data_IF_135586083610
#
_entry.id   IF_135586083610
#
_cell.length_a   1.000
_cell.length_b   1.000
_cell.length_c   1.000
_cell.angle_alpha   90.00
_cell.angle_beta   90.00
_cell.angle_gamma   90.00
#
_symmetry.space_group_name_H-M   'P 1'
#
loop_
_entity.id
_entity.type
_entity.pdbx_description
1 polymer ?
#
# COMPACT_ATOMS: atom_id res chain seq x y z
N UNK A 1 18.49 -3.40 11.39
CA UNK A 1 19.99 -4.15 12.62
C UNK A 1 20.71 -4.90 11.88
N UNK A 2 19.86 -5.57 11.01
CA UNK A 2 21.19 -6.64 10.45
C UNK A 2 22.68 -5.72 9.98
N UNK A 3 22.79 -4.97 9.07
CA UNK A 3 23.74 -3.72 9.07
C UNK A 3 24.70 -3.03 10.00
N UNK A 4 23.70 -2.81 11.49
CA UNK A 4 23.85 -2.87 13.08
C UNK A 4 24.59 -3.91 13.50
N UNK A 5 24.54 -4.97 13.17
CA UNK A 5 25.15 -6.39 13.74
C UNK A 5 26.83 -6.82 12.66
N UNK A 6 26.75 -5.73 11.94
CA UNK A 6 28.02 -5.66 11.12
C UNK A 6 29.63 -5.61 12.52
N UNK A 7 30.38 -6.57 12.14
CA UNK A 7 31.34 -6.61 13.26
C UNK A 7 32.68 -5.13 13.80
N UNK A 8 32.56 -4.12 12.60
CA UNK A 8 32.77 -3.10 12.06
C UNK A 8 32.03 -2.01 11.83
N UNK A 9 32.45 -0.33 12.21
CA UNK A 9 31.55 0.87 11.37
C UNK A 9 31.31 0.49 10.09
N UNK A 10 32.68 0.48 9.18
CA UNK A 10 33.28 0.07 8.14
C UNK A 10 32.28 -0.82 7.23
N UNK A 11 32.44 -2.05 7.48
CA UNK A 11 31.08 -3.29 7.46
C UNK A 11 29.85 -2.69 7.23
N UNK A 12 29.46 -1.79 8.15
CA UNK A 12 28.27 -1.75 8.37
C UNK A 12 28.12 -0.59 7.21
N UNK A 13 28.72 0.39 7.15
CA UNK A 13 28.74 1.46 5.78
C UNK A 13 28.68 0.89 4.59
N UNK A 14 29.69 -0.26 4.11
CA UNK A 14 29.60 -0.74 2.80
C UNK A 14 27.86 -1.28 2.56
N UNK A 15 27.94 -2.13 3.55
CA UNK A 15 26.29 -2.94 3.93
C UNK A 15 25.34 -2.14 3.15
N UNK A 16 24.98 -1.05 4.28
CA UNK A 16 23.93 0.33 3.87
C UNK A 16 24.22 0.95 2.22
N UNK A 17 25.22 1.06 2.49
CA UNK A 17 25.63 1.84 0.97
C UNK A 17 25.22 0.64 -0.59
N UNK A 18 25.53 -0.86 -0.31
CA UNK A 18 25.43 -1.44 -1.49
C UNK A 18 23.89 -1.70 -1.28
N UNK A 19 23.36 -1.59 -0.04
CA UNK A 19 21.75 -1.93 0.12
C UNK A 19 21.19 -0.69 -0.47
N UNK A 20 21.36 0.76 -0.55
CA UNK A 20 20.90 1.62 -1.18
C UNK A 20 21.26 1.71 -2.50
N UNK A 21 22.29 1.00 -3.41
CA UNK A 21 22.69 1.23 -4.87
C UNK A 21 21.63 0.21 -5.12
N UNK A 22 21.35 -0.70 -4.68
CA UNK A 22 20.56 -1.98 -4.81
C UNK A 22 18.72 -1.26 -5.00
N UNK A 23 18.64 -0.65 -3.91
CA UNK A 23 17.34 0.13 -3.63
C UNK A 23 16.74 1.12 -5.48
N UNK A 24 17.93 1.73 -5.85
CA UNK A 24 17.81 2.34 -6.83
C UNK A 24 17.26 1.82 -8.27
N UNK A 25 17.42 0.60 -8.01
CA UNK A 25 16.99 -0.63 -9.11
C UNK A 25 15.41 -1.09 -9.18
N UNK A 26 15.37 -0.63 -7.96
CA UNK A 26 13.85 -1.79 -7.71
C UNK A 26 12.68 -0.73 -8.32
N UNK A 27 12.01 0.46 -8.16
CA UNK A 27 11.59 1.17 -9.15
C UNK A 27 11.65 0.54 -10.34
N UNK A 28 12.97 0.44 -11.35
CA UNK A 28 13.09 -0.39 -12.59
C UNK A 28 12.02 -2.15 -12.83
N UNK A 29 12.59 -2.62 -11.55
CA UNK A 29 11.85 -4.39 -11.58
C UNK A 29 10.66 -4.46 -11.02
N UNK A 30 10.08 -3.32 -10.20
CA UNK A 30 8.95 -3.20 -9.35
C UNK A 30 8.16 -2.08 -10.10
N UNK A 31 8.02 -0.95 -10.61
CA UNK A 31 7.16 -0.08 -11.23
C UNK A 31 7.28 -0.20 -12.20
N UNK A 32 7.95 -0.69 -12.94
CA UNK A 32 8.25 -0.42 -14.88
C UNK A 32 6.72 -1.42 -15.03
N UNK A 33 7.15 -2.64 -14.76
CA UNK A 33 5.96 -3.73 -15.65
C UNK A 33 4.99 -3.25 -15.26
N UNK A 34 4.56 -2.49 -14.26
CA UNK A 34 3.04 -2.10 -13.81
C UNK A 34 2.79 -0.85 -14.51
N UNK A 35 3.75 -0.14 -15.03
CA UNK A 35 3.49 0.96 -16.67
C UNK A 35 3.13 0.27 -17.48
N UNK A 36 4.29 -0.97 -17.86
CA UNK A 36 3.99 -1.73 -19.00
C UNK A 36 2.32 -2.52 -19.11
N UNK A 37 2.16 -2.84 -18.08
CA UNK A 37 0.38 -3.40 -17.95
C UNK A 37 -0.51 -2.08 -18.10
N UNK A 38 -0.18 -1.31 -17.28
CA UNK A 38 -1.13 0.19 -17.40
C UNK A 38 -1.30 0.24 -19.20
N UNK A 39 -0.23 0.35 -19.93
CA UNK A 39 -0.34 0.91 -21.17
C UNK A 39 -0.78 -0.25 -22.10
N UNK A 40 -0.69 -1.59 -21.52
CA UNK A 40 -1.13 -2.96 -22.79
C UNK A 40 -2.76 -3.11 -22.33
N UNK A 41 -3.08 -2.61 -21.00
CA UNK A 41 -4.51 -3.33 -20.62
C UNK A 41 -4.98 -2.27 -20.19
N UNK A 42 -4.40 -0.66 -20.00
CA UNK A 42 -5.51 0.42 -19.77
C UNK A 42 -6.32 1.05 -20.82
N UNK A 43 -5.58 0.78 -22.11
CA UNK A 43 -6.57 1.51 -22.81
C UNK A 43 -7.65 0.61 -23.67
N UNK A 44 -9.17 0.93 -23.51
CA UNK A 44 -9.80 0.44 -24.27
C UNK A 44 -10.08 1.27 -25.39
N UNK A 45 -9.99 0.60 -26.41
CA UNK A 45 -10.38 1.79 -27.94
C UNK A 45 -11.40 1.13 -28.56
N UNK A 46 -12.40 1.88 -28.99
CA UNK A 46 -13.38 1.61 -29.89
C UNK A 46 -13.11 2.34 -30.83
N UNK A 47 -13.58 1.82 -32.39
CA UNK A 47 -12.84 2.55 -33.74
C UNK A 47 -12.30 3.54 -34.02
N UNK A 48 -11.01 2.47 -33.29
CA UNK A 48 -10.13 4.12 -33.34
C UNK A 48 -9.92 5.31 -33.15
N UNK A 49 -10.39 5.90 -31.64
CA UNK A 49 -11.20 6.03 -30.84
C UNK A 49 -10.44 5.77 -29.15
N UNK A 50 -8.87 6.66 -28.91
CA UNK A 50 -8.97 6.00 -27.28
C UNK A 50 -9.55 6.25 -26.39
N UNK A 51 -10.35 5.55 -25.88
CA UNK A 51 -11.15 5.40 -24.69
C UNK A 51 -10.41 5.13 -23.78
N UNK A 52 -9.69 6.75 -23.16
CA UNK A 52 -9.16 7.09 -21.74
C UNK A 52 -10.17 6.24 -20.65
N UNK A 53 -9.72 5.61 -20.09
CA UNK A 53 -10.10 5.15 -18.72
C UNK A 53 -9.77 5.68 -17.96
N UNK A 54 -10.27 7.44 -17.54
CA UNK A 54 -9.96 8.16 -16.64
C UNK A 54 -10.39 8.09 -15.60
N UNK A 55 -9.74 7.94 -14.50
CA UNK A 55 -10.01 7.59 -12.92
C UNK A 55 -11.55 7.40 -12.50
N UNK A 56 -11.88 6.14 -12.38
CA UNK A 56 -13.05 5.39 -11.40
C UNK A 56 -12.17 5.56 -9.72
N UNK A 57 -11.43 7.00 -9.31
CA UNK A 57 -10.76 7.02 -7.93
C UNK A 57 -11.98 8.04 -7.42
N UNK A 58 -12.32 7.05 -6.09
CA UNK A 58 -13.44 8.33 -5.40
C UNK A 58 -14.92 8.28 -5.50
N UNK A 59 -15.69 7.21 -5.48
CA UNK A 59 -17.07 7.43 -4.90
C UNK A 59 -17.48 6.03 -4.23
N UNK A 60 -18.40 5.71 -3.18
CA UNK A 60 -19.08 4.85 -2.24
C UNK A 60 -19.96 4.20 -3.07
N UNK A 61 -19.74 2.91 -3.86
CA UNK A 61 -20.66 2.31 -4.04
C UNK A 61 -21.98 2.11 -3.18
N UNK A 62 -23.24 2.70 -2.51
CA UNK A 62 -24.21 2.64 -1.77
C UNK A 62 -25.39 1.18 -2.02
N UNK A 63 -24.99 -0.11 -1.51
CA UNK A 63 -26.29 -1.18 -1.43
C UNK A 63 -27.55 -0.48 -0.65
N UNK A 64 -28.68 -0.30 -1.88
CA UNK A 64 -30.12 -0.29 -1.61
C UNK A 64 -30.77 -1.14 -1.74
N UNK A 65 -31.53 -2.07 -0.77
CA UNK A 65 -32.71 -2.57 -0.43
C UNK A 65 -33.09 -3.50 -1.08
N UNK A 66 -33.63 -4.98 -0.29
CA UNK A 66 -34.30 -6.27 -1.21
C UNK A 66 -35.95 -5.79 -1.58
N UNK A 67 -36.59 -6.65 -2.61
CA UNK A 67 -37.46 -6.81 -2.52
C UNK A 67 -38.51 -8.08 -3.03
N UNK A 68 -39.12 -8.78 -2.02
CA UNK A 68 -39.61 -9.79 -2.08
C UNK A 68 -40.16 -11.42 -3.24
N UNK A 69 -39.12 -11.39 -3.68
CA UNK A 69 -39.08 -12.88 -4.39
C UNK A 69 -38.27 -14.03 -4.03
N UNK A 70 -37.24 -13.72 -3.59
CA UNK A 70 -35.91 -14.93 -2.59
C UNK A 70 -34.84 -15.54 -3.57
N UNK A 71 -34.97 -14.26 -4.71
CA UNK A 71 -33.36 -14.40 -5.97
C UNK A 71 -32.66 -12.91 -5.21
N UNK A 72 -31.13 -13.24 -5.32
CA UNK A 72 -30.81 -12.14 -5.36
C UNK A 72 -31.07 -10.81 -5.41
N UNK A 73 -30.53 -9.33 -4.97
CA UNK A 73 -31.29 -8.14 -5.01
C UNK A 73 -30.28 -7.63 -6.50
N UNK A 74 -31.23 -7.24 -6.87
CA UNK A 74 -30.98 -6.19 -8.07
C UNK A 74 -30.44 -4.86 -7.53
N UNK A 75 -29.03 -5.03 -7.87
CA UNK A 75 -28.10 -3.58 -7.58
C UNK A 75 -28.51 -1.96 -8.46
N UNK A 76 -29.21 -1.24 -7.69
CA UNK A 76 -29.37 0.15 -8.55
C UNK A 76 -28.37 1.07 -7.47
N UNK A 77 -28.00 1.28 -8.51
CA UNK A 77 -26.30 2.58 -7.94
C UNK A 77 -27.41 3.99 -8.51
N UNK A 78 -27.57 4.46 -7.95
CA UNK A 78 -27.84 6.10 -7.97
C UNK A 78 -26.96 6.73 -8.01
N UNK A 79 -25.87 7.42 -9.25
CA UNK A 79 -25.55 8.89 -8.99
C UNK A 79 -26.21 10.15 -10.04
N UNK A 80 -25.75 11.38 -9.24
CA UNK A 80 -27.12 12.18 -10.30
C UNK A 80 -27.27 12.23 -11.48
N UNK A 81 -28.28 12.28 -12.08
CA UNK A 81 -28.78 12.25 -13.43
C UNK A 81 -28.58 11.54 -14.80
N UNK A 82 -27.86 10.44 -14.54
CA UNK A 82 -27.44 9.63 -15.18
C UNK A 82 -27.51 7.92 -14.71
N UNK A 83 -28.14 7.07 -15.39
CA UNK A 83 -28.86 6.01 -14.59
C UNK A 83 -28.24 4.67 -15.61
N UNK A 84 -27.55 3.79 -15.72
CA UNK A 84 -26.61 2.54 -16.07
C UNK A 84 -27.51 1.35 -15.53
N UNK A 85 -27.84 0.51 -16.62
CA UNK A 85 -28.28 -0.83 -16.11
C UNK A 85 -27.85 -2.13 -16.68
N UNK A 86 -27.87 -3.10 -15.84
CA UNK A 86 -27.37 -3.63 -15.74
C UNK A 86 -27.74 -5.70 -16.53
N UNK A 87 -28.41 -5.78 -17.33
CA UNK A 87 -29.28 -6.93 -17.69
C UNK A 87 -28.48 -8.24 -17.72
N UNK A 88 -28.92 -9.14 -16.24
CA UNK A 88 -28.30 -10.07 -16.17
C UNK A 88 -29.09 -11.73 -16.33
N UNK A 89 -29.59 -11.33 -17.55
CA UNK A 89 -30.87 -12.73 -17.73
C UNK A 89 -30.93 -13.41 -19.20
N UNK A 90 -30.25 -12.28 -19.88
CA UNK A 90 -30.85 -12.86 -21.44
C UNK A 90 -29.30 -13.45 -22.11
N UNK A 91 -29.20 -14.15 -23.05
CA UNK A 91 -28.46 -15.29 -23.78
C UNK A 91 -27.93 -14.75 -24.79
N UNK A 92 -26.52 -14.59 -25.32
CA UNK A 92 -26.00 -13.43 -26.07
C UNK A 92 -25.87 -13.29 -27.35
N UNK A 93 -27.23 -14.12 -27.73
CA UNK A 93 -28.27 -13.77 -29.11
C UNK A 93 -28.90 -13.10 -28.81
N UNK A 94 -29.41 -13.02 -28.00
CA UNK A 94 -30.50 -12.07 -27.69
C UNK A 94 -30.37 -10.49 -27.96
N UNK A 95 -28.61 -10.47 -26.74
CA UNK A 95 -28.30 -8.73 -26.52
C UNK A 95 -27.91 -8.43 -27.50
N UNK A 96 -27.51 -9.95 -28.47
CA UNK A 96 -27.53 -9.09 -30.06
C UNK A 96 -28.07 -8.36 -31.29
N UNK A 97 -29.65 -9.09 -30.70
CA UNK A 97 -30.58 -8.35 -31.50
C UNK A 97 -31.39 -7.10 -30.92
N UNK A 98 -30.94 -6.28 -29.98
CA UNK A 98 -31.14 -5.24 -29.26
C UNK A 98 -30.25 -4.05 -29.37
N UNK A 99 -29.30 -4.46 -30.71
CA UNK A 99 -28.75 -2.97 -31.36
C UNK A 99 -29.54 -2.50 -32.06
N UNK A 100 -29.63 -1.13 -31.78
CA UNK A 100 -30.23 -0.10 -32.49
C UNK A 100 -31.89 -0.17 -32.00
N UNK A 101 -32.31 -0.96 -30.83
CA UNK A 101 -33.78 -0.87 -30.43
C UNK A 101 -33.29 0.55 -28.84
N UNK A 102 -34.59 0.53 -28.78
CA UNK A 102 -34.61 1.97 -27.73
C UNK A 102 -35.03 1.35 -26.34
N UNK A 103 -34.16 1.09 -24.94
CA UNK A 103 -35.00 0.69 -24.18
C UNK A 103 -35.58 2.42 -22.95
N UNK A 104 -36.39 1.99 -21.57
CA UNK A 104 -36.95 3.08 -21.32
C UNK A 104 -36.62 2.63 -19.64
N UNK A 105 -35.32 3.69 -19.10
CA UNK A 105 -34.93 3.39 -17.52
C UNK A 105 -34.62 4.91 -16.73
N UNK A 106 -35.33 4.42 -15.82
CA UNK A 106 -35.86 5.55 -15.02
C UNK A 106 -36.36 6.99 -15.77
N UNK A 107 -37.64 6.55 -16.60
CA UNK A 107 -38.07 7.77 -17.72
C UNK A 107 -37.44 8.33 -18.32
N UNK A 108 -36.00 7.95 -18.87
CA UNK A 108 -35.88 8.08 -19.98
C UNK A 108 -35.50 7.10 -21.04
N UNK A 109 -35.40 7.48 -22.09
CA UNK A 109 -35.42 6.68 -23.58
C UNK A 109 -33.84 6.66 -23.67
N UNK A 110 -33.30 5.73 -23.95
CA UNK A 110 -31.91 5.42 -24.34
C UNK A 110 -31.53 4.51 -25.46
N UNK A 111 -31.14 4.58 -26.73
CA UNK A 111 -30.93 4.19 -27.71
C UNK A 111 -29.56 3.10 -27.33
N UNK A 112 -29.07 1.35 -28.15
CA UNK A 112 -28.80 0.69 -28.05
C UNK A 112 -27.80 1.15 -29.46
N UNK A 113 -26.38 1.62 -28.78
CA UNK A 113 -25.76 1.73 -30.25
C UNK A 113 -24.80 0.52 -31.18
N UNK A 114 -24.40 0.02 -29.48
CA UNK A 114 -23.37 -0.95 -29.97
C UNK A 114 -23.35 -1.93 -29.22
N UNK A 115 -22.85 -3.54 -29.13
CA UNK A 115 -22.65 -4.33 -27.91
C UNK A 115 -21.37 -4.98 -28.34
N UNK A 116 -20.35 -5.11 -27.09
CA UNK A 116 -18.51 -5.00 -27.34
C UNK A 116 -18.46 -6.18 -27.23
N UNK A 117 -19.31 -7.34 -26.06
CA UNK A 117 -19.14 -8.59 -25.68
C UNK A 117 -20.02 -8.93 -25.04
N UNK A 118 -19.88 -10.05 -24.28
CA UNK A 118 -21.48 -10.72 -24.09
C UNK A 118 -21.90 -9.74 -22.62
N UNK A 119 -23.17 -9.48 -22.70
CA UNK A 119 -23.32 -8.43 -21.35
C UNK A 119 -23.16 -7.10 -21.09
N UNK A 120 -22.44 -6.54 -22.04
CA UNK A 120 -22.02 -5.12 -22.02
C UNK A 120 -22.22 -4.53 -23.72
N UNK A 121 -23.16 -3.19 -23.09
CA UNK A 121 -24.34 -2.67 -24.11
C UNK A 121 -24.02 -0.83 -23.93
N UNK A 122 -23.19 -0.64 -24.85
CA UNK A 122 -23.56 1.19 -25.43
C UNK A 122 -24.37 1.75 -25.27
N UNK A 123 -25.05 3.06 -25.01
CA UNK A 123 -26.34 4.24 -25.34
C UNK A 123 -26.65 4.74 -25.32
N UNK A 124 -27.05 5.60 -26.41
CA UNK A 124 -26.91 6.95 -26.28
C UNK A 124 -28.33 7.55 -26.00
N UNK A 125 -28.38 8.76 -25.13
CA UNK A 125 -29.32 9.60 -24.76
C UNK A 125 -30.49 10.29 -25.54
N UNK A 126 -31.76 10.70 -25.80
CA UNK A 126 -31.95 11.55 -26.59
C UNK A 126 -31.26 13.11 -26.72
N UNK A 127 -30.25 13.23 -26.02
CA UNK A 127 -29.05 14.62 -26.46
C UNK A 127 -28.35 14.18 -27.29
N UNK A 128 -28.26 13.19 -27.52
CA UNK A 128 -27.03 12.59 -28.43
C UNK A 128 -25.64 12.04 -27.89
N UNK A 129 -25.69 12.31 -26.88
CA UNK A 129 -24.24 12.19 -26.16
C UNK A 129 -24.12 10.51 -25.31
N UNK A 130 -22.77 10.02 -26.13
CA UNK A 130 -22.72 8.59 -25.75
C UNK A 130 -22.10 8.39 -24.47
N UNK A 131 -23.01 7.41 -23.79
CA UNK A 131 -22.97 6.68 -22.43
C UNK A 131 -22.16 5.33 -22.53
N UNK A 132 -21.03 4.83 -21.72
CA UNK A 132 -20.52 3.66 -21.61
C UNK A 132 -20.91 3.20 -20.62
N UNK A 133 -21.16 1.86 -20.30
CA UNK A 133 -20.94 0.75 -19.18
C UNK A 133 -20.33 -0.66 -19.25
N UNK A 134 -19.41 -0.28 -18.10
CA UNK A 134 -18.87 -1.82 -17.85
C UNK A 134 -19.30 -2.37 -16.89
N UNK A 135 -19.47 -3.42 -17.19
CA UNK A 135 -18.67 -5.06 -17.29
C UNK A 135 -19.48 -6.35 -16.90
N UNK A 136 -19.15 -7.33 -17.94
CA UNK A 136 -19.32 -8.28 -17.76
C UNK A 136 -19.04 -9.49 -19.03
N UNK A 137 -17.28 -9.74 -19.16
CA UNK A 137 -17.20 -11.39 -18.77
C UNK A 137 -15.88 -11.22 -18.24
N UNK A 138 -15.47 -11.82 -17.19
CA UNK A 138 -14.82 -11.98 -16.44
C UNK A 138 -13.63 -12.17 -16.48
N UNK A 139 -12.50 -12.72 -17.45
CA UNK A 139 -11.31 -13.11 -17.81
C UNK A 139 -10.63 -12.13 -18.25
N UNK A 140 -11.23 -11.70 -19.30
CA UNK A 140 -10.53 -10.13 -20.42
C UNK A 140 -10.32 -8.42 -20.02
N UNK A 141 -11.59 -8.47 -19.44
CA UNK A 141 -11.53 -6.88 -18.26
C UNK A 141 -10.94 -6.99 -17.24
N UNK A 142 -10.64 -7.74 -16.32
CA UNK A 142 -10.18 -8.37 -14.94
C UNK A 142 -8.61 -7.09 -14.99
N UNK A 143 -8.16 -6.79 -16.21
CA UNK A 143 -6.77 -6.60 -16.57
C UNK A 143 -6.39 -5.36 -15.48
N UNK A 144 -7.41 -4.37 -14.69
CA UNK A 144 -6.79 -3.08 -14.01
C UNK A 144 -7.65 -2.46 -12.97
N UNK A 145 -8.84 -3.52 -12.59
CA UNK A 145 -9.51 -3.38 -11.71
C UNK A 145 -8.88 -3.90 -10.53
N UNK A 146 -7.73 -4.30 -10.08
CA UNK A 146 -6.73 -4.65 -8.50
C UNK A 146 -5.44 -4.58 -9.49
N UNK A 147 -5.13 -3.12 -9.06
CA UNK A 147 -3.84 -2.82 -9.23
C UNK A 147 -2.40 -3.93 -9.33
N UNK A 148 -2.50 -4.27 -7.78
CA UNK A 148 -2.13 -5.26 -7.78
C UNK A 148 -1.56 -6.48 -8.37
N UNK A 149 -2.42 -6.73 -9.29
CA UNK A 149 -2.51 -8.18 -10.21
C UNK A 149 -1.70 -7.88 -11.96
N UNK A 150 -1.71 -6.19 -12.05
CA UNK A 150 -0.93 -6.14 -13.38
C UNK A 150 0.37 -6.82 -13.16
N UNK A 151 1.13 -7.07 -12.64
CA UNK A 151 2.59 -7.63 -12.93
C UNK A 151 2.76 -8.83 -13.10
N UNK A 152 1.44 -9.86 -12.37
CA UNK A 152 1.69 -11.21 -12.41
C UNK A 152 0.75 -11.59 -13.82
N UNK A 153 -0.01 -10.89 -14.09
CA UNK A 153 -0.84 -11.00 -15.69
C UNK A 153 -0.07 -10.65 -16.72
N UNK A 154 0.93 -9.48 -16.51
CA UNK A 154 2.04 -9.33 -17.71
C UNK A 154 2.88 -10.45 -17.83
N UNK A 155 3.53 -10.98 -17.02
CA UNK A 155 4.78 -12.09 -17.31
C UNK A 155 3.83 -13.26 -17.66
N UNK A 156 2.59 -13.78 -17.61
CA UNK A 156 1.75 -14.90 -17.79
C UNK A 156 1.70 -14.64 -19.19
N UNK A 157 1.49 -13.49 -20.01
CA UNK A 157 1.10 -13.29 -20.89
C UNK A 157 2.44 -13.02 -22.30
N UNK A 158 3.30 -12.33 -21.35
CA UNK A 158 4.40 -12.34 -22.36
C UNK A 158 5.62 -12.83 -22.22
N UNK A 159 5.50 -14.21 -21.29
CA UNK A 159 7.25 -14.98 -21.21
C UNK A 159 6.65 -16.30 -21.44
N UNK A 160 7.06 -17.24 -22.33
CA UNK A 160 7.07 -18.65 -22.60
C UNK A 160 6.48 -19.24 -21.19
N UNK A 161 5.35 -20.51 -21.26
CA UNK A 161 4.94 -21.13 -20.24
C UNK A 161 6.13 -21.77 -19.19
N UNK A 162 7.39 -21.69 -19.13
CA UNK A 162 8.19 -22.62 -18.61
C UNK A 162 8.78 -21.39 -17.92
N UNK A 163 9.28 -20.24 -18.04
CA UNK A 163 9.92 -19.23 -17.96
C UNK A 163 8.52 -18.45 -16.94
N UNK A 164 7.58 -18.12 -17.12
CA UNK A 164 6.37 -18.33 -16.50
C UNK A 164 6.22 -19.08 -14.89
N UNK A 165 6.25 -20.20 -15.35
CA UNK A 165 5.90 -21.04 -14.33
C UNK A 165 7.53 -20.65 -13.78
N UNK A 166 8.32 -20.57 -14.16
CA UNK A 166 9.62 -20.18 -12.69
C UNK A 166 9.92 -19.18 -12.01
N UNK A 167 9.02 -17.84 -12.64
CA UNK A 167 9.02 -16.95 -12.02
C UNK A 167 7.95 -17.19 -11.22
N UNK A 168 6.81 -17.94 -11.20
CA UNK A 168 5.93 -18.22 -10.07
C UNK A 168 6.44 -18.94 -9.00
N UNK A 169 7.46 -19.74 -9.61
CA UNK A 169 8.24 -20.70 -8.52
C UNK A 169 9.27 -19.36 -7.60
N UNK A 170 9.70 -18.90 -8.44
CA UNK A 170 10.27 -17.57 -7.38
C UNK A 170 10.09 -16.83 -6.61
N UNK A 171 8.49 -16.11 -6.91
CA UNK A 171 7.93 -15.49 -6.52
C UNK A 171 7.11 -15.99 -5.01
N UNK A 172 6.64 -17.25 -5.13
CA UNK A 172 6.58 -18.22 -4.14
C UNK A 172 7.43 -18.53 -3.20
N UNK A 173 8.41 -18.50 -3.58
CA UNK A 173 10.05 -18.89 -2.67
C UNK A 173 10.19 -17.73 -1.83
N UNK A 174 10.19 -16.02 -2.43
CA UNK A 174 10.74 -15.08 -2.27
C UNK A 174 9.52 -14.56 -1.07
N UNK A 175 8.20 -14.97 -1.33
CA UNK A 175 7.18 -14.60 -0.13
C UNK A 175 6.94 -15.52 1.04
N UNK A 176 7.18 -16.68 0.39
CA UNK A 176 7.44 -17.90 1.84
C UNK A 176 8.94 -17.53 2.80
N UNK A 177 9.88 -17.07 2.30
CA UNK A 177 10.82 -16.70 2.47
C UNK A 177 10.85 -15.20 3.77
N UNK A 178 10.10 -14.07 3.00
CA UNK A 178 10.42 -13.43 3.70
C UNK A 178 9.23 -13.29 4.99
N UNK A 179 7.94 -14.45 4.93
CA UNK A 179 7.02 -14.76 5.48
C UNK A 179 7.89 -15.23 6.92
N UNK A 180 8.13 -16.56 6.39
CA UNK A 180 9.29 -17.16 7.50
C UNK A 180 10.38 -16.31 8.61
N UNK A 181 10.62 -15.12 7.85
CA UNK A 181 11.90 -14.21 8.32
C UNK A 181 10.66 -12.88 9.01
N UNK A 182 9.65 -12.99 8.81
CA UNK A 182 8.85 -11.72 9.72
C UNK A 182 7.98 -13.06 10.46
N UNK A 183 7.61 -13.99 10.83
CA UNK A 183 7.43 -14.68 11.70
C UNK A 183 7.99 -15.15 12.94
N UNK A 184 9.55 -15.31 12.32
CA UNK A 184 10.87 -15.72 13.34
C UNK A 184 11.07 -14.44 14.33
N UNK A 185 10.91 -13.14 13.12
CA UNK A 185 11.46 -11.89 14.07
C UNK A 185 10.20 -11.55 14.87
N UNK A 186 8.96 -11.65 14.39
CA UNK A 186 7.97 -11.26 15.96
C UNK A 186 7.74 -12.61 16.76
N UNK A 187 8.25 -14.00 16.66
CA UNK A 187 8.52 -15.17 17.95
C UNK A 187 9.30 -14.50 18.43
N UNK A 188 10.64 -13.87 18.03
CA UNK A 188 11.91 -13.65 18.83
C UNK A 188 11.57 -12.35 19.81
N UNK A 189 11.01 -11.41 19.09
CA UNK A 189 10.46 -10.16 20.08
C UNK A 189 9.45 -10.74 21.15
N UNK A 190 8.66 -11.23 20.78
CA UNK A 190 7.57 -11.54 21.65
C UNK A 190 7.94 -12.50 22.85
N UNK A 191 9.19 -13.83 22.31
CA UNK A 191 9.74 -14.60 23.46
C UNK A 191 10.59 -13.91 24.39
N UNK A 192 11.86 -13.19 24.02
CA UNK A 192 12.56 -12.15 24.54
C UNK A 192 11.66 -11.14 24.76
N UNK A 193 11.47 -10.51 24.54
CA UNK A 193 11.46 -8.79 25.14
C UNK A 193 10.10 -8.65 25.55
N UNK A 194 8.73 -9.79 25.18
CA UNK A 194 7.53 -9.89 26.32
C UNK A 194 7.13 -10.42 27.25
N UNK A 195 7.82 -12.16 26.81
CA UNK A 195 7.87 -13.16 27.63
C UNK A 195 8.91 -13.38 28.95
N UNK A 196 9.74 -13.12 28.43
CA UNK A 196 10.91 -13.43 29.27
C UNK A 196 11.24 -11.99 29.96
N UNK A 197 11.58 -10.98 29.58
CA UNK A 197 11.57 -9.61 29.69
C UNK A 197 10.36 -8.90 30.89
N UNK A 198 9.23 -9.47 30.22
CA UNK A 198 8.12 -8.57 31.05
C UNK A 198 7.24 -9.52 31.58
N UNK A 199 6.95 -10.65 31.08
CA UNK A 199 5.81 -11.83 31.91
C UNK A 199 6.56 -12.60 32.76
N UNK A 200 7.89 -13.36 32.35
CA UNK A 200 8.36 -14.53 32.95
C UNK A 200 9.89 -14.31 33.10
N UNK A 201 10.58 -13.36 33.91
CA UNK A 201 11.65 -13.15 33.94
C UNK A 201 12.68 -14.43 34.14
N UNK A 202 12.44 -15.26 34.87
CA UNK A 202 12.79 -16.67 35.56
C UNK A 202 12.75 -17.72 34.53
N UNK A 203 12.14 -17.38 33.15
CA UNK A 203 11.54 -18.21 32.59
C UNK A 203 13.20 -18.97 31.92
N UNK A 204 13.32 -20.45 32.05
CA UNK A 204 14.25 -21.01 30.91
C UNK A 204 14.24 -20.98 29.60
N UNK A 205 15.26 -21.22 28.75
CA UNK A 205 15.49 -21.32 27.44
C UNK A 205 14.63 -21.65 27.01
N UNK A 206 14.44 -22.98 26.92
CA UNK A 206 13.04 -24.49 26.47
C UNK A 206 12.51 -23.54 26.61
N UNK A 207 11.63 -23.39 27.83
CA UNK A 207 10.50 -22.49 27.93
C UNK A 207 10.41 -21.38 26.83
N UNK A 208 11.31 -20.01 26.95
CA UNK A 208 11.07 -19.17 26.38
C UNK A 208 11.31 -19.49 24.17
N UNK A 209 11.87 -20.60 24.43
CA UNK A 209 11.58 -21.03 22.72
C UNK A 209 10.28 -21.55 22.24
N UNK A 210 9.51 -22.41 23.55
CA UNK A 210 8.15 -22.60 23.49
C UNK A 210 7.04 -21.91 23.21
N UNK A 211 7.38 -20.81 23.87
CA UNK A 211 6.20 -19.58 23.66
C UNK A 211 6.27 -18.78 22.76
N UNK A 212 7.93 -18.54 22.24
CA UNK A 212 7.94 -18.32 20.96
C UNK A 212 7.18 -19.37 19.58
N UNK A 213 7.48 -20.27 19.71
CA UNK A 213 6.66 -21.05 18.70
C UNK A 213 5.28 -21.15 19.01
N UNK A 214 4.80 -20.81 20.17
CA UNK A 214 3.08 -21.09 20.20
C UNK A 214 2.33 -20.01 19.94
N UNK A 215 3.50 -18.38 20.56
CA UNK A 215 2.98 -17.55 19.59
C UNK A 215 2.99 -17.38 18.08
N UNK A 216 4.17 -17.91 17.53
CA UNK A 216 4.23 -18.13 15.87
C UNK A 216 3.09 -19.03 15.21
N UNK A 217 2.48 -19.84 15.87
CA UNK A 217 1.69 -20.51 15.55
C UNK A 217 0.55 -19.67 15.48
N UNK A 218 0.06 -18.80 16.77
CA UNK A 218 -1.27 -17.59 16.87
C UNK A 218 -1.24 -16.99 15.99
N UNK A 219 0.39 -16.02 15.52
CA UNK A 219 0.29 -14.73 14.44
C UNK A 219 0.24 -15.76 12.65
N UNK A 220 0.54 -16.98 12.41
CA UNK A 220 0.26 -17.46 11.35
C UNK A 220 -0.59 -18.01 11.30
N UNK A 221 -2.18 -18.54 12.27
CA UNK A 221 -3.35 -18.75 12.16
C UNK A 221 -3.81 -17.17 11.74
N UNK A 222 -3.70 -16.29 12.57
CA UNK A 222 -4.39 -14.68 12.60
C UNK A 222 -4.23 -14.04 11.38
N UNK A 223 -2.84 -14.32 10.69
CA UNK A 223 -2.70 -13.40 9.86
C UNK A 223 -3.36 -14.37 8.59
N UNK A 224 -3.56 -16.01 8.71
CA UNK A 224 -4.48 -16.66 7.69
C UNK A 224 -6.15 -16.19 7.73
N UNK A 225 -6.24 -15.96 8.41
CA UNK A 225 -7.49 -15.14 8.76
C UNK A 225 -7.50 -13.70 8.64
N UNK A 226 -6.97 -12.74 8.36
CA UNK A 226 -6.88 -11.20 8.34
C UNK A 226 -6.27 -11.35 7.08
N UNK A 227 -5.86 -11.89 6.02
CA UNK A 227 -5.46 -12.04 4.61
C UNK A 227 -6.48 -11.66 3.98
N UNK A 228 -7.84 -12.62 3.75
CA UNK A 228 -9.19 -12.31 2.83
C UNK A 228 -9.49 -10.98 3.14
N UNK A 229 -9.15 -9.93 4.23
CA UNK A 229 -10.28 -9.09 4.23
C UNK A 229 -9.48 -8.33 3.65
N UNK A 230 -8.15 -8.31 3.02
CA UNK A 230 -7.33 -7.17 2.07
C UNK A 230 -7.92 -7.34 1.00
N UNK A 231 -8.59 -8.13 0.42
CA UNK A 231 -9.25 -8.50 -1.06
C UNK A 231 -10.10 -7.45 -1.60
N UNK A 232 -10.63 -6.82 -0.62
CA UNK A 232 -11.45 -5.71 -0.87
C UNK A 232 -11.02 -4.23 -1.08
N UNK A 233 -9.09 -4.09 -0.80
CA UNK A 233 -8.38 -3.32 -1.35
C UNK A 233 -7.94 -2.63 -2.51
N UNK A 234 -8.27 -1.78 -2.89
CA UNK A 234 -8.41 -0.96 -4.12
C UNK A 234 -6.26 -1.27 -4.27
N UNK A 235 -5.54 -1.04 -3.55
CA UNK A 235 -4.04 -1.13 -3.36
C UNK A 235 -3.61 -1.91 -2.14
N UNK A 236 -3.33 -2.83 -2.24
CA UNK A 236 -2.71 -3.42 -0.87
C UNK A 236 -1.65 -2.35 -0.34
N UNK A 237 -0.31 -2.45 -1.60
CA UNK A 237 0.54 -1.42 -1.23
C UNK A 237 0.67 -0.17 -0.55
N UNK A 238 -1.09 0.40 -1.01
CA UNK A 238 -1.39 1.81 -0.40
C UNK A 238 -1.57 1.70 0.83
N UNK A 239 -2.70 0.50 1.34
CA UNK A 239 -2.89 0.13 2.40
C UNK A 239 -1.94 -0.24 3.51
N UNK A 240 -0.89 -0.69 3.42
CA UNK A 240 0.51 -0.83 4.13
C UNK A 240 1.01 0.04 4.11
N UNK A 241 1.08 0.90 3.30
CA UNK A 241 1.83 2.60 3.90
C UNK A 241 0.76 3.13 4.72
N UNK A 242 -0.67 2.89 4.42
CA UNK A 242 -1.63 3.79 5.71
C UNK A 242 -0.99 2.83 7.16
N UNK A 243 -0.95 1.72 7.30
CA UNK A 243 -0.08 0.68 8.10
C UNK A 243 0.76 1.49 8.72
N UNK A 244 1.71 1.31 7.91
CA UNK A 244 3.13 1.45 8.22
C UNK A 244 3.37 2.85 8.77
N UNK A 245 2.35 4.13 8.10
CA UNK A 245 2.36 5.09 8.79
C UNK A 245 1.90 5.17 10.60
N UNK A 246 1.18 4.68 10.83
CA UNK A 246 0.63 4.39 12.09
C UNK A 246 1.82 4.41 12.82
N UNK A 247 2.73 3.43 12.98
CA UNK A 247 3.88 3.30 13.79
C UNK A 247 5.49 3.82 13.56
N UNK A 248 5.57 4.06 12.38
CA UNK A 248 6.96 4.51 11.62
C UNK A 248 6.95 6.08 11.89
N UNK A 249 5.83 7.12 11.75
CA UNK A 249 5.79 7.93 11.74
C UNK A 249 5.81 8.96 13.70
N UNK A 250 5.53 7.97 14.69
CA UNK A 250 5.98 8.05 15.90
C UNK A 250 6.86 7.39 16.48
N UNK A 251 7.32 6.49 15.85
CA UNK A 251 8.70 6.11 16.31
C UNK A 251 9.64 6.92 16.15
N UNK A 252 10.10 7.40 14.87
CA UNK A 252 10.43 8.07 14.21
C UNK A 252 10.82 9.53 14.77
N UNK A 253 9.61 10.12 15.16
CA UNK A 253 9.60 11.24 16.09
C UNK A 253 10.50 10.75 17.46
N UNK A 254 9.73 10.28 17.90
CA UNK A 254 10.43 9.68 19.21
C UNK A 254 12.10 9.12 19.18
N UNK A 255 12.51 8.77 18.01
CA UNK A 255 13.86 8.66 18.20
C UNK A 255 14.87 9.87 17.28
N UNK A 256 13.99 10.73 16.41
CA UNK A 256 15.32 12.18 15.46
C UNK A 256 15.33 12.78 17.44
N UNK A 257 14.04 12.93 18.24
CA UNK A 257 14.09 13.46 19.49
C UNK A 257 15.11 13.09 20.26
N UNK A 258 14.99 11.80 20.48
CA UNK A 258 16.25 10.95 21.46
C UNK A 258 17.27 10.98 21.20
N UNK A 259 17.87 11.65 20.01
CA UNK A 259 18.97 11.24 19.23
C UNK A 259 19.80 12.79 19.01
N UNK A 260 18.71 14.10 18.93
CA UNK A 260 19.43 15.17 18.90
C UNK A 260 19.04 15.87 20.38
N UNK A 261 18.64 15.28 21.20
CA UNK A 261 18.19 16.15 22.62
C UNK A 261 18.53 15.20 23.60
N UNK A 262 19.04 15.55 24.66
CA UNK A 262 19.79 14.76 26.01
C UNK A 262 18.73 15.30 27.07
N UNK A 263 17.85 16.18 27.17
CA UNK A 263 16.97 16.45 28.42
C UNK A 263 15.24 16.16 28.47
N UNK A 264 14.68 15.44 27.22
CA UNK A 264 13.69 15.64 26.73
C UNK A 264 13.36 13.88 27.60
N UNK A 265 12.29 13.81 28.38
CA UNK A 265 11.81 13.23 29.57
C UNK A 265 11.15 11.87 28.76
N UNK A 266 11.21 10.51 29.63
CA UNK A 266 10.91 9.16 28.89
C UNK A 266 9.00 9.47 28.45
N UNK A 267 8.53 10.17 29.69
CA UNK A 267 6.83 10.90 29.73
C UNK A 267 6.88 11.30 28.01
N UNK A 268 7.82 12.21 27.61
CA UNK A 268 7.26 12.96 26.74
C UNK A 268 7.24 12.09 25.39
N UNK A 269 8.34 10.57 25.24
CA UNK A 269 8.03 10.01 24.05
C UNK A 269 6.91 9.24 24.26
N UNK A 270 6.65 8.56 25.51
CA UNK A 270 5.35 7.85 26.17
C UNK A 270 4.34 8.40 25.15
N UNK A 271 4.26 9.51 25.41
CA UNK A 271 2.84 10.59 25.27
C UNK A 271 2.26 10.20 23.41
N UNK A 272 3.48 10.87 23.35
CA UNK A 272 3.61 10.86 21.65
C UNK A 272 3.78 9.88 20.89
N UNK A 273 4.29 8.44 21.37
CA UNK A 273 3.78 6.93 20.69
C UNK A 273 2.56 6.91 21.11
N UNK A 274 1.27 7.16 21.78
CA UNK A 274 0.18 6.96 22.05
C UNK A 274 -0.64 8.16 21.16
N UNK A 275 -0.47 9.54 20.88
CA UNK A 275 -0.93 10.73 20.63
C UNK A 275 -0.65 10.41 19.17
N UNK A 276 0.35 9.97 18.85
CA UNK A 276 0.45 9.52 17.17
C UNK A 276 0.05 8.41 16.79
N UNK A 277 0.37 7.47 17.40
CA UNK A 277 -0.52 6.70 16.97
C UNK A 277 -2.42 6.47 16.32
N UNK A 278 -2.81 6.82 17.87
CA UNK A 278 -4.51 7.82 17.72
C UNK A 278 -4.66 9.08 16.42
N UNK A 279 -3.84 9.88 16.49
CA UNK A 279 -4.37 10.98 15.57
C UNK A 279 -3.86 10.06 14.35
N UNK A 280 -2.95 9.51 13.89
CA UNK A 280 -3.18 8.76 12.50
C UNK A 280 -4.37 7.57 12.31
N UNK A 281 -4.26 6.95 13.27
CA UNK A 281 -5.81 6.16 13.10
C UNK A 281 -7.08 6.64 12.51
N UNK A 282 -6.92 7.50 13.73
CA UNK A 282 -7.98 8.45 13.61
C UNK A 282 -8.63 9.28 12.27
N UNK A 283 -7.23 10.14 11.81
CA UNK A 283 -7.08 10.32 10.43
C UNK A 283 -7.22 9.07 9.07
N UNK A 284 -7.07 8.31 9.46
CA UNK A 284 -6.99 6.96 8.06
C UNK A 284 -8.25 6.36 8.28
N UNK A 285 -8.64 6.25 9.56
CA UNK A 285 -10.10 4.97 10.23
C UNK A 285 -11.12 5.54 10.09
N UNK A 286 -10.97 6.49 10.99
CA UNK A 286 -12.47 7.68 11.21
C UNK A 286 -13.06 8.49 9.75
N UNK A 287 -14.21 7.99 9.37
CA UNK A 287 -14.86 8.48 8.06
C UNK A 287 -15.07 9.82 8.37
N UNK A 288 -15.48 10.45 9.49
CA UNK A 288 -15.52 12.02 9.79
C UNK A 288 -13.77 12.58 9.12
N UNK A 289 -13.08 12.19 9.52
CA UNK A 289 -11.77 12.97 9.28
C UNK A 289 -10.75 12.81 8.04
N UNK A 290 -11.55 11.30 7.13
CA UNK A 290 -10.55 11.22 5.98
C UNK A 290 -10.92 12.56 4.94
N UNK A 291 -11.87 13.00 4.89
CA UNK A 291 -12.00 13.97 4.13
C UNK A 291 -11.01 15.36 4.26
N UNK A 292 -10.73 15.48 5.27
CA UNK A 292 -10.01 16.60 5.42
C UNK A 292 -8.12 15.91 5.13
N UNK A 293 -8.04 14.43 5.62
CA UNK A 293 -6.82 14.12 5.04
C UNK A 293 -6.23 14.22 3.94
N UNK A 294 -7.62 13.93 3.07
CA UNK A 294 -7.65 13.47 1.63
C UNK A 294 -7.34 15.09 0.80
N UNK A 295 -7.76 15.97 1.35
CA UNK A 295 -7.69 17.45 1.11
C UNK A 295 -6.73 17.92 1.36
N UNK A 296 -5.68 17.56 2.27
CA UNK A 296 -4.03 17.86 2.25
C UNK A 296 -3.46 17.03 1.68
N UNK A 297 -3.59 15.87 1.07
CA UNK A 297 -3.06 14.80 0.93
C UNK A 297 -2.12 13.82 2.03
N UNK A 298 -2.47 12.56 2.12
CA UNK A 298 -1.93 11.73 3.06
C UNK A 298 -0.66 11.98 3.52
N UNK A 299 0.43 12.31 2.59
CA UNK A 299 2.15 12.62 3.46
C UNK A 299 2.32 13.32 4.22
N UNK A 300 1.62 14.37 3.42
CA UNK A 300 1.36 16.17 3.84
C UNK A 300 0.35 15.90 5.87
N UNK A 301 -0.22 15.43 5.67
CA UNK A 301 -0.57 14.94 6.64
C UNK A 301 0.29 14.05 7.81
N UNK A 302 0.82 13.08 7.65
CA UNK A 302 1.80 12.49 8.22
C UNK A 302 3.00 12.99 8.58
N UNK A 303 3.32 13.97 7.61
CA UNK A 303 4.20 15.21 7.92
C UNK A 303 3.89 16.03 9.06
N UNK A 304 2.26 16.39 8.59
CA UNK A 304 2.05 17.05 9.93
C UNK A 304 2.26 16.92 11.10
N UNK A 305 1.87 15.65 11.51
CA UNK A 305 1.42 14.99 12.72
C UNK A 305 2.92 14.74 12.99
N UNK A 306 4.20 13.94 12.23
CA UNK A 306 5.52 14.04 13.01
C UNK A 306 5.97 15.64 13.00
N UNK A 307 5.56 16.62 12.58
CA UNK A 307 6.05 18.36 13.24
C UNK A 307 5.48 18.37 14.32
N UNK A 308 4.00 18.13 14.63
CA UNK A 308 3.44 17.85 15.96
C UNK A 308 3.97 17.35 16.77
N UNK A 309 4.25 15.91 16.70
CA UNK A 309 5.12 15.21 17.48
C UNK A 309 6.08 15.68 18.54
N UNK A 310 6.81 16.04 16.97
CA UNK A 310 8.06 16.63 17.70
C UNK A 310 8.01 18.21 18.59
N UNK A 311 7.40 19.04 18.18
CA UNK A 311 7.39 20.19 19.10
C UNK A 311 6.69 19.77 19.96
N UNK A 312 5.28 19.02 20.19
CA UNK A 312 5.03 18.83 21.88
C UNK A 312 6.11 18.11 22.24
N UNK A 313 7.19 17.06 21.78
CA UNK A 313 8.16 16.70 22.78
C UNK A 313 9.17 17.50 23.26
N UNK A 314 9.01 19.22 22.50
CA UNK A 314 10.08 20.07 22.79
C UNK A 314 9.63 20.81 24.16
N UNK A 315 8.69 20.64 23.52
CA UNK A 315 7.43 21.56 24.93
C UNK A 315 7.46 21.06 26.11
N UNK A 316 7.48 19.57 26.09
CA UNK A 316 7.30 18.72 27.62
C UNK A 316 8.85 18.53 27.70
N UNK A 317 9.97 18.38 26.83
CA UNK A 317 11.22 18.77 27.17
C UNK A 317 11.76 20.29 27.95
N UNK A 318 10.76 21.55 27.42
CA UNK A 318 11.51 22.55 28.24
C UNK A 318 10.77 22.78 29.56
N UNK A 319 9.14 22.34 29.58
CA UNK A 319 8.70 22.60 30.65
C UNK A 319 9.17 21.46 31.76
N UNK A 320 8.99 20.56 31.15
CA UNK A 320 9.52 19.19 32.26
C UNK A 320 11.20 18.46 32.10
N UNK A 321 11.86 18.81 31.85
CA UNK A 321 13.30 19.03 31.45
C UNK A 321 13.84 17.45 32.11
N UNK A 322 14.44 16.07 31.99
CA UNK A 322 15.42 15.69 32.97
C UNK A 322 16.11 16.69 33.57
N UNK A 323 16.13 15.30 35.51
CA UNK A 323 17.16 16.12 35.88
C UNK A 323 18.64 15.91 35.70
N UNK A 324 19.04 14.95 34.97
CA UNK A 324 20.46 14.43 34.40
C UNK A 324 20.15 14.44 33.23
N UNK A 325 21.04 15.10 32.02
CA UNK A 325 21.50 14.62 30.54
C UNK A 325 21.69 13.29 30.34
N UNK A 326 21.08 12.38 29.72
CA UNK A 326 21.57 11.33 28.84
C UNK A 326 22.89 11.19 29.00
N UNK A 327 23.48 10.44 28.56
CA UNK A 327 25.43 10.43 28.54
C UNK A 327 25.15 8.58 27.62
N UNK A 328 25.97 8.86 26.71
CA UNK A 328 26.39 8.36 25.53
C UNK A 328 27.35 7.26 26.43
N UNK A 329 26.58 6.04 26.86
CA UNK A 329 27.58 4.74 27.22
C UNK A 329 28.20 3.99 25.89
N UNK A 330 29.16 4.06 25.65
CA UNK A 330 29.48 3.24 24.37
C UNK A 330 30.39 1.98 24.58
N UNK A 331 29.64 1.02 24.47
CA UNK A 331 29.32 -0.27 25.28
C UNK A 331 30.90 -0.87 24.81
N UNK A 332 31.89 -0.46 23.74
CA UNK A 332 33.49 -0.91 23.28
C UNK A 332 33.00 -2.09 21.99
N UNK A 333 31.92 -3.02 21.84
CA UNK A 333 31.55 -4.02 21.30
C UNK A 333 31.99 -4.08 19.85
N UNK A 334 32.40 -2.81 19.19
CA UNK A 334 32.41 -2.47 17.71
C UNK A 334 33.39 -1.38 17.33
N UNK A 335 34.27 -2.14 16.21
CA UNK A 335 35.63 -0.93 15.97
C UNK A 335 34.27 0.11 14.89
N UNK A 336 35.06 1.60 15.18
CA UNK A 336 34.49 2.79 14.82
C UNK A 336 34.72 3.31 13.72
N UNK A 337 35.67 2.76 13.72
CA UNK A 337 36.33 3.26 11.92
C UNK A 337 35.89 3.29 10.82
N UNK A 338 35.50 4.23 10.67
CA UNK A 338 34.89 4.56 9.06
C UNK A 338 35.48 4.64 7.68
N UNK A 339 34.71 3.22 7.09
CA UNK A 339 35.03 2.66 5.66
C UNK A 339 35.62 4.11 4.79
N UNK A 340 37.16 4.26 4.41
CA UNK A 340 37.45 5.66 3.93
C UNK A 340 36.82 6.10 2.30
N UNK A 341 36.03 5.02 2.28
CA UNK A 341 35.11 5.39 0.38
C UNK A 341 33.77 5.67 1.14
N UNK A 342 33.25 5.77 2.45
CA UNK A 342 31.74 6.04 2.36
C UNK A 342 31.10 7.51 1.77
N UNK A 343 32.22 8.38 2.10
CA UNK A 343 31.39 9.52 1.66
C UNK A 343 31.68 9.51 0.24
N UNK A 344 32.68 9.61 -0.41
CA UNK A 344 32.47 9.41 -2.18
C UNK A 344 31.46 8.42 -2.20
N UNK A 345 30.98 6.86 -2.16
CA UNK A 345 30.14 6.02 -2.45
C UNK A 345 28.95 6.89 -2.17
N UNK A 346 28.52 7.37 -0.90
CA UNK A 346 27.65 8.33 -0.95
C UNK A 346 27.22 9.39 -1.76
N UNK A 347 28.06 10.11 -2.12
CA UNK A 347 27.75 11.25 -3.06
C UNK A 347 27.36 10.67 -4.40
N UNK A 348 28.64 9.95 -4.71
CA UNK A 348 27.86 9.38 -5.66
C UNK A 348 26.83 8.45 -6.25
N UNK A 349 25.58 8.19 -5.15
CA UNK A 349 24.43 7.53 -4.92
C UNK A 349 22.98 8.78 -4.77
N UNK A 350 24.00 9.64 -3.84
CA UNK A 350 23.08 10.78 -4.65
C UNK A 350 22.79 11.45 -5.42
N UNK A 351 23.89 11.69 -6.51
CA UNK A 351 24.12 12.45 -7.68
C UNK A 351 23.47 11.10 -8.40
N UNK A 352 23.41 9.85 -8.14
CA UNK A 352 22.98 9.12 -9.32
C UNK A 352 21.07 9.35 -9.09
N UNK A 353 20.91 9.22 -8.04
CA UNK A 353 19.12 9.38 -7.30
C UNK A 353 18.48 10.90 -7.99
N UNK A 354 19.15 12.02 -7.91
CA UNK A 354 19.27 13.47 -8.37
C UNK A 354 19.74 13.54 -9.46
N UNK A 355 19.90 12.54 -10.41
CA UNK A 355 19.88 12.33 -11.41
C UNK A 355 18.79 12.18 -12.51
N UNK A 356 18.64 11.06 -11.70
CA UNK A 356 17.12 10.39 -12.05
C UNK A 356 15.80 11.02 -12.04
N UNK A 357 15.86 11.86 -10.71
CA UNK A 357 15.10 12.64 -10.18
C UNK A 357 14.58 14.02 -11.39
N UNK A 358 15.86 14.49 -11.63
CA UNK A 358 15.82 15.63 -13.02
C UNK A 358 15.49 14.93 -14.06
N UNK A 359 15.85 13.59 -14.73
CA UNK A 359 15.81 13.27 -15.98
C UNK A 359 14.00 12.73 -16.27
N UNK A 360 13.35 12.68 -15.16
CA UNK A 360 11.99 12.48 -14.91
C UNK A 360 11.24 13.71 -14.68
N UNK A 361 11.97 14.62 -13.81
CA UNK A 361 11.22 15.86 -13.44
C UNK A 361 10.57 16.81 -15.12
N UNK A 362 9.43 16.38 -14.99
CA UNK A 362 8.54 17.42 -15.65
C UNK A 362 8.54 18.54 -15.67
N UNK A 363 9.59 19.30 -16.15
CA UNK A 363 10.28 21.00 -16.03
C UNK A 363 9.24 22.15 -16.79
N UNK A 364 7.78 21.06 -17.40
CA UNK A 364 6.76 21.96 -17.89
C UNK A 364 6.05 22.58 -16.83
N UNK A 365 6.19 22.62 -15.59
CA UNK A 365 5.19 22.98 -14.30
C UNK A 365 6.05 24.09 -14.03
N UNK A 366 7.52 24.57 -13.96
CA UNK A 366 8.31 25.65 -14.18
C UNK A 366 8.43 26.44 -15.07
N UNK A 367 7.87 26.37 -16.21
CA UNK A 367 7.40 27.48 -16.93
C UNK A 367 5.95 27.89 -17.95
#
# INVERSE_FOLDING_TARGET
>A
QRTFGANTLAEGQKGVLYAGGLKVLAPLILVLPGIVAFHRYGRVEHEGVPLAVKDITHEEIAMVGTDLTGEAPSEVILHGDAAVEVLRTESVEAARDRAGSTIEHNGRKLRIDAVLEPGVVIATNNAGENQYLRDLDTDGLVSLRRKDQAYGRLVRDVLPPQLAGFFAAVILGAILSSYNSALNSTATLFSLGVYRDMLHPKATDEQVIRAGKRFGWLIAIASMCVAPLLAGQDSIFGYLQKMNGLYFIPIFSVMVIGMFTRRVPAVAAKIALVLGFAAIAMGYFVPAFQGYVSAMNEFHFLGAVFATLVVLMLVIGRLAPRSEPWEHRYSGDVELTPWRWAWPAGLTLLAIVLTIYFLFADTSAIW
#
